data_IF_562333247571
#
_entry.id   IF_562333247571
#
_cell.length_a   1.000
_cell.length_b   1.000
_cell.length_c   1.000
_cell.angle_alpha   90.00
_cell.angle_beta   90.00
_cell.angle_gamma   90.00
#
_symmetry.space_group_name_H-M   'P 1'
#
loop_
_entity.id
_entity.type
_entity.pdbx_description
1 polymer ?
#
# COMPACT_ATOMS: atom_id res chain seq x y z
N UNK A 1 44.33 55.04 -11.14
CA UNK A 1 43.77 54.21 -11.98
C UNK A 1 42.76 53.27 -10.59
N UNK A 2 41.86 53.78 -10.82
CA UNK A 2 40.58 53.09 -9.39
C UNK A 2 40.46 51.30 -10.42
N UNK A 3 40.59 50.52 -9.40
CA UNK A 3 40.39 49.25 -9.48
C UNK A 3 38.69 49.41 -9.54
N UNK A 4 37.97 49.04 -10.96
CA UNK A 4 36.86 48.36 -11.04
C UNK A 4 36.35 46.92 -10.12
N UNK A 5 35.94 47.39 -8.83
CA UNK A 5 35.27 46.51 -8.30
C UNK A 5 34.36 45.42 -9.00
N UNK A 6 34.50 44.11 -9.08
CA UNK A 6 33.58 43.14 -9.15
C UNK A 6 32.15 42.66 -8.57
N UNK A 7 30.97 43.06 -9.76
CA UNK A 7 29.52 43.12 -9.26
C UNK A 7 28.98 42.18 -7.98
N UNK A 8 30.22 40.99 -7.76
CA UNK A 8 30.18 40.16 -6.77
C UNK A 8 30.82 40.02 -5.34
N UNK A 9 31.16 41.33 -5.66
CA UNK A 9 31.93 41.83 -4.04
C UNK A 9 30.27 42.54 -3.46
N UNK A 10 29.32 42.75 -4.05
CA UNK A 10 28.56 43.57 -3.48
C UNK A 10 27.06 42.89 -3.15
N UNK A 11 26.85 41.29 -3.42
CA UNK A 11 26.18 40.32 -3.32
C UNK A 11 26.55 38.82 -3.09
N UNK A 12 26.33 38.43 -1.74
CA UNK A 12 26.53 37.03 -1.27
C UNK A 12 25.91 36.15 -1.94
N UNK A 13 26.76 35.26 -3.17
CA UNK A 13 26.55 34.30 -4.08
C UNK A 13 25.39 33.34 -2.95
N UNK A 14 24.36 33.83 -3.80
CA UNK A 14 23.14 32.61 -3.50
C UNK A 14 23.44 31.65 -4.64
N UNK A 15 23.64 30.67 -3.73
CA UNK A 15 23.87 28.82 -4.11
C UNK A 15 22.42 28.58 -3.93
N UNK A 16 21.80 28.39 -5.56
CA UNK A 16 20.45 27.98 -6.16
C UNK A 16 20.47 26.23 -5.45
N UNK A 17 19.72 26.37 -4.77
CA UNK A 17 18.86 24.93 -3.82
C UNK A 17 17.75 24.64 -5.03
N UNK A 18 18.00 24.42 -5.86
CA UNK A 18 17.61 23.60 -7.25
C UNK A 18 17.70 22.32 -6.86
N UNK A 19 17.27 21.41 -6.31
CA UNK A 19 17.33 20.24 -6.35
C UNK A 19 16.27 19.61 -7.86
N UNK A 20 17.20 18.41 -8.67
CA UNK A 20 16.94 18.21 -9.91
C UNK A 20 15.99 17.19 -9.40
N UNK A 21 14.93 17.15 -10.46
CA UNK A 21 13.32 16.12 -10.35
C UNK A 21 13.59 14.57 -9.66
N UNK A 22 15.04 14.41 -10.59
CA UNK A 22 15.33 12.80 -10.24
C UNK A 22 15.81 12.62 -8.90
N UNK A 23 16.99 13.06 -8.15
CA UNK A 23 17.17 13.56 -6.60
C UNK A 23 15.87 13.59 -6.02
N UNK A 24 14.70 14.44 -6.47
CA UNK A 24 13.37 14.26 -5.48
C UNK A 24 13.05 13.11 -5.78
N UNK A 25 13.16 12.76 -6.63
CA UNK A 25 12.18 11.29 -6.60
C UNK A 25 12.92 9.67 -5.89
N UNK A 26 14.05 10.53 -6.20
CA UNK A 26 15.38 8.98 -5.33
C UNK A 26 14.90 9.13 -3.81
N UNK A 27 15.03 10.57 -3.22
CA UNK A 27 14.99 10.64 -1.97
C UNK A 27 13.32 10.42 -1.15
N UNK A 28 12.26 10.48 -2.12
CA UNK A 28 11.27 10.52 -1.88
C UNK A 28 11.00 8.40 -1.76
N UNK A 29 11.43 7.66 -2.70
CA UNK A 29 11.37 6.52 -2.63
C UNK A 29 12.28 5.77 -1.84
N UNK A 30 13.85 6.82 -1.58
CA UNK A 30 14.55 5.91 -0.31
C UNK A 30 13.84 6.44 1.17
N UNK A 31 12.78 7.35 1.25
CA UNK A 31 11.58 7.61 2.60
C UNK A 31 10.67 6.37 2.76
N UNK A 32 10.12 6.02 1.59
CA UNK A 32 8.93 5.07 1.24
C UNK A 32 9.82 3.87 1.72
N UNK A 33 10.65 3.61 1.37
CA UNK A 33 10.96 2.41 1.83
C UNK A 33 11.59 2.50 3.11
N UNK A 34 12.05 2.92 3.81
CA UNK A 34 12.32 3.31 5.24
C UNK A 34 10.88 3.18 6.01
N UNK A 35 9.87 4.01 5.55
CA UNK A 35 8.67 3.59 6.07
C UNK A 35 7.95 2.17 5.97
N UNK A 36 8.31 1.67 4.81
CA UNK A 36 7.82 0.16 4.49
C UNK A 36 8.82 -0.76 5.93
N UNK A 37 9.79 -0.53 5.87
CA UNK A 37 10.37 -1.32 7.15
C UNK A 37 10.54 -1.16 7.98
N UNK A 38 10.11 0.27 8.49
CA UNK A 38 10.21 0.40 10.00
C UNK A 38 8.44 -0.14 10.47
N UNK A 39 7.38 -0.12 9.27
CA UNK A 39 5.99 -0.09 9.60
C UNK A 39 5.44 1.14 10.12
N UNK A 40 6.39 2.14 9.93
CA UNK A 40 5.60 3.58 10.68
C UNK A 40 4.24 3.85 10.90
N UNK A 41 3.35 3.42 9.59
CA UNK A 41 2.49 4.25 9.75
C UNK A 41 0.94 2.86 10.21
N UNK A 42 1.58 2.00 10.44
CA UNK A 42 0.81 1.11 11.46
C UNK A 42 -0.05 1.73 12.55
N UNK A 43 0.50 2.72 13.50
CA UNK A 43 -0.13 3.86 14.13
C UNK A 43 -1.04 4.58 14.02
N UNK A 44 -0.97 4.46 12.85
CA UNK A 44 -2.55 5.10 12.02
C UNK A 44 -3.56 4.42 11.88
N UNK A 45 -3.60 3.42 11.81
CA UNK A 45 -4.67 2.50 11.61
C UNK A 45 -5.37 2.29 12.29
N UNK A 46 -6.69 2.61 12.71
CA UNK A 46 -7.44 1.92 13.90
C UNK A 46 -8.26 0.48 13.07
N UNK A 47 -8.02 -0.78 14.32
CA UNK A 47 -9.29 -1.91 14.06
C UNK A 47 -10.88 -0.97 14.50
N UNK A 48 -11.60 -1.20 13.92
CA UNK A 48 -13.10 -1.35 14.50
C UNK A 48 -13.76 -2.54 14.09
N UNK A 49 -14.67 -3.34 14.72
CA UNK A 49 -15.92 -3.86 14.55
C UNK A 49 -16.79 -3.54 13.92
N UNK A 50 -17.52 -4.15 12.50
CA UNK A 50 -18.54 -3.75 12.04
C UNK A 50 -19.71 -5.01 11.65
N UNK A 51 -20.90 -5.23 12.24
CA UNK A 51 -21.42 -6.18 12.16
C UNK A 51 -21.67 -7.22 10.58
N UNK A 52 -21.43 -6.48 9.94
CA UNK A 52 -21.71 -6.93 8.74
C UNK A 52 -20.53 -7.29 7.64
N UNK A 53 -19.23 -6.37 8.08
CA UNK A 53 -18.18 -7.05 7.52
C UNK A 53 -16.75 -7.99 8.32
N UNK A 54 -17.47 -7.89 9.65
CA UNK A 54 -16.17 -8.23 10.20
C UNK A 54 -15.21 -7.27 10.77
N UNK A 55 -14.04 -7.51 11.20
CA UNK A 55 -12.96 -6.16 11.19
C UNK A 55 -12.76 -5.36 10.02
N UNK A 56 -12.54 -4.00 10.33
CA UNK A 56 -11.87 -3.17 9.05
C UNK A 56 -11.05 -2.14 10.03
N UNK A 57 -10.53 -1.29 8.50
CA UNK A 57 -9.58 0.07 9.43
C UNK A 57 -10.35 1.03 9.13
N UNK A 58 -9.85 1.98 9.84
CA UNK A 58 -10.70 3.49 9.85
C UNK A 58 -8.98 4.20 9.80
N UNK A 59 -9.00 5.41 9.14
CA UNK A 59 -7.60 6.27 9.36
C UNK A 59 -7.53 6.93 10.58
N UNK A 60 -6.36 7.04 11.06
CA UNK A 60 -6.25 7.73 12.64
C UNK A 60 -5.67 9.18 12.15
N UNK A 61 -5.15 9.09 11.12
CA UNK A 61 -4.81 10.95 10.45
C UNK A 61 -5.12 10.86 8.74
N UNK A 62 -5.26 12.08 8.00
CA UNK A 62 -5.63 12.72 6.79
C UNK A 62 -4.93 12.07 6.09
N UNK A 63 -5.10 11.25 4.75
CA UNK A 63 -4.02 11.00 3.46
C UNK A 63 -4.12 11.83 2.41
N UNK A 64 -3.00 12.02 1.97
CA UNK A 64 -3.56 12.86 0.61
C UNK A 64 -3.76 11.75 -0.05
N UNK A 65 -4.33 12.42 -1.36
CA UNK A 65 -4.07 11.32 -2.48
C UNK A 65 -2.21 11.32 -2.99
N UNK A 66 -2.27 9.88 -3.05
CA UNK A 66 -1.16 9.63 -3.72
C UNK A 66 -0.08 8.97 -2.67
N UNK A 67 -0.68 9.28 -1.80
CA UNK A 67 -0.11 9.09 -0.40
C UNK A 67 0.65 7.64 -0.14
N UNK A 68 1.38 7.10 0.74
CA UNK A 68 1.57 5.47 1.27
C UNK A 68 0.72 5.31 2.48
N UNK A 69 -0.19 4.54 2.49
CA UNK A 69 -0.81 4.32 3.72
C UNK A 69 -0.32 3.09 4.36
N UNK A 70 -0.05 1.74 3.80
CA UNK A 70 0.55 0.48 4.64
C UNK A 70 0.96 -0.30 3.49
N UNK A 71 1.64 -1.37 4.09
CA UNK A 71 1.67 -2.38 3.02
C UNK A 71 1.25 -3.84 3.33
N UNK A 72 0.53 -4.55 2.62
CA UNK A 72 -0.21 -5.57 2.28
C UNK A 72 0.63 -6.53 2.77
N UNK A 73 1.10 -6.61 3.87
CA UNK A 73 2.24 -7.50 5.00
C UNK A 73 2.23 -8.56 5.22
N UNK A 74 2.75 -10.20 4.18
CA UNK A 74 2.94 -11.03 4.57
C UNK A 74 3.87 -12.11 3.66
N UNK A 75 4.06 -13.16 3.67
CA UNK A 75 4.84 -13.84 3.37
C UNK A 75 4.56 -13.77 1.11
N UNK A 76 6.00 -13.11 0.78
CA UNK A 76 6.08 -12.89 -0.59
C UNK A 76 6.05 -14.08 -1.48
N UNK A 77 5.48 -15.33 -2.01
CA UNK A 77 5.18 -16.99 -2.55
C UNK A 77 5.00 -16.67 -3.59
N UNK A 78 5.98 -17.63 -4.67
CA UNK A 78 5.36 -17.99 -5.97
C UNK A 78 4.07 -18.15 -5.96
N UNK A 79 2.98 -18.30 -7.17
CA UNK A 79 1.78 -18.96 -7.61
C UNK A 79 1.66 -20.73 -7.20
N UNK A 80 2.88 -21.03 -7.28
CA UNK A 80 2.66 -22.80 -7.31
C UNK A 80 3.05 -22.86 -5.58
N UNK A 81 3.30 -22.28 -5.35
CA UNK A 81 3.20 -22.55 -3.54
C UNK A 81 2.16 -21.70 -3.01
N UNK A 82 1.46 -20.78 -3.98
CA UNK A 82 0.12 -19.95 -3.08
C UNK A 82 -1.01 -21.40 -3.29
N UNK A 83 -1.20 -21.70 -4.32
CA UNK A 83 -1.99 -22.66 -5.00
C UNK A 83 -1.98 -23.81 -3.92
N UNK A 84 -0.91 -24.70 -3.78
CA UNK A 84 -1.15 -25.65 -2.50
C UNK A 84 -1.62 -25.12 -1.19
N UNK A 85 -1.06 -23.96 -0.85
CA UNK A 85 -1.53 -23.37 0.35
C UNK A 85 -3.16 -22.82 0.31
N UNK A 86 -3.67 -22.61 -0.77
CA UNK A 86 -5.18 -22.15 -1.19
C UNK A 86 -5.95 -23.58 -0.89
N UNK A 87 -5.16 -24.64 -1.52
CA UNK A 87 -5.81 -25.87 -1.07
C UNK A 87 -5.92 -26.30 -0.04
N UNK A 88 -4.83 -26.49 0.77
CA UNK A 88 -4.97 -26.46 2.43
C UNK A 88 -5.66 -25.23 2.84
N UNK A 89 -5.72 -24.28 3.12
CA UNK A 89 -6.67 -23.44 3.33
C UNK A 89 -7.86 -23.52 3.45
N UNK A 90 -8.79 -24.14 1.77
CA UNK A 90 -9.95 -24.28 1.87
C UNK A 90 -10.47 -25.48 2.27
N UNK A 91 -9.75 -26.51 2.99
CA UNK A 91 -10.67 -27.76 3.83
C UNK A 91 -10.50 -27.44 5.62
N UNK A 92 -10.47 -25.95 5.58
CA UNK A 92 -10.61 -25.48 7.16
C UNK A 92 -11.70 -24.24 6.87
N UNK A 93 -12.94 -23.99 6.75
CA UNK A 93 -13.75 -23.22 7.11
C UNK A 93 -13.84 -22.40 7.67
N UNK A 94 -12.58 -22.14 8.98
CA UNK A 94 -12.42 -21.48 9.99
C UNK A 94 -11.20 -20.19 9.51
N UNK A 95 -10.22 -20.79 8.33
CA UNK A 95 -9.38 -19.69 8.04
C UNK A 95 -9.98 -18.97 6.44
N UNK A 96 -10.02 -17.10 7.07
CA UNK A 96 -10.42 -16.33 6.25
C UNK A 96 -9.45 -16.30 4.90
N UNK A 97 -9.90 -16.11 3.69
CA UNK A 97 -9.32 -15.35 2.60
C UNK A 97 -8.40 -14.34 2.64
N UNK A 98 -6.79 -14.42 3.20
CA UNK A 98 -6.07 -13.44 2.90
C UNK A 98 -4.62 -13.39 2.12
N UNK A 99 -4.52 -14.20 1.00
CA UNK A 99 -4.18 -14.30 -0.25
C UNK A 99 -4.22 -13.21 -1.09
N UNK A 100 -3.45 -12.50 -1.57
CA UNK A 100 -3.46 -10.94 -2.66
C UNK A 100 -2.61 -11.95 -3.82
N UNK A 101 -3.10 -12.20 -4.97
CA UNK A 101 -2.21 -12.27 -6.00
C UNK A 101 -2.10 -10.96 -6.91
N UNK A 102 -1.00 -11.01 -7.40
CA UNK A 102 -0.40 -10.18 -8.04
C UNK A 102 0.96 -10.55 -9.28
N UNK A 103 0.80 -9.51 -10.32
CA UNK A 103 1.95 -9.64 -11.58
C UNK A 103 2.97 -9.23 -11.05
N UNK A 104 4.10 -9.05 -11.18
CA UNK A 104 5.08 -8.76 -11.06
C UNK A 104 6.53 -9.05 -12.11
N UNK A 105 7.24 -7.86 -13.27
CA UNK A 105 8.01 -8.73 -14.07
C UNK A 105 7.77 -9.86 -14.40
N UNK A 106 6.16 -9.79 -15.46
CA UNK A 106 5.78 -11.18 -16.04
C UNK A 106 5.93 -12.94 -15.12
N UNK A 107 5.95 -12.00 -13.73
CA UNK A 107 5.56 -13.63 -12.85
C UNK A 107 4.73 -13.02 -12.10
N UNK A 108 3.54 -14.39 -11.90
CA UNK A 108 2.64 -14.28 -10.90
C UNK A 108 3.35 -14.82 -9.40
N UNK A 109 3.35 -13.90 -8.58
CA UNK A 109 3.24 -14.05 -7.12
C UNK A 109 2.02 -14.04 -6.25
N UNK A 110 1.99 -14.21 -5.04
CA UNK A 110 0.94 -13.79 -3.78
C UNK A 110 1.67 -13.44 -2.59
N UNK A 111 1.18 -12.64 -2.27
CA UNK A 111 1.36 -12.40 -0.87
C UNK A 111 0.39 -12.77 0.34
N UNK A 112 0.60 -14.32 0.74
CA UNK A 112 0.30 -14.95 1.98
C UNK A 112 0.21 -14.07 3.47
N UNK A 113 -1.36 -13.34 3.24
CA UNK A 113 -1.55 -12.66 5.36
C UNK A 113 -2.34 -13.83 6.00
N UNK A 114 -2.23 -15.19 5.54
CA UNK A 114 -3.05 -16.10 6.43
C UNK A 114 -2.75 -16.21 7.88
N UNK A 115 -1.57 -16.10 8.04
CA UNK A 115 -1.11 -15.85 9.74
C UNK A 115 -1.49 -14.99 10.20
N UNK A 116 -2.07 -14.96 11.36
CA UNK A 116 -2.59 -13.61 12.30
C UNK A 116 -1.18 -13.19 12.92
N UNK A 117 -1.35 -11.66 12.67
CA UNK A 117 -0.31 -11.05 12.94
C UNK A 117 -0.73 -9.10 13.67
N UNK A 118 0.31 -8.59 13.90
CA UNK A 118 0.16 -7.03 14.15
C UNK A 118 -0.41 -6.30 13.32
N UNK A 119 0.09 -6.53 12.12
CA UNK A 119 0.08 -5.64 10.96
C UNK A 119 -1.45 -5.84 10.39
N UNK A 120 -1.66 -4.74 10.05
CA UNK A 120 -3.19 -4.82 9.68
C UNK A 120 -3.57 -4.29 8.09
N UNK A 121 -2.63 -4.26 7.46
CA UNK A 121 -2.95 -4.52 6.13
C UNK A 121 -4.17 -5.45 5.50
N UNK A 122 -4.09 -6.38 5.77
CA UNK A 122 -4.87 -7.58 5.24
C UNK A 122 -6.36 -7.78 5.95
N UNK A 123 -6.70 -6.32 7.21
CA UNK A 123 -8.37 -6.39 7.44
C UNK A 123 -8.56 -5.14 6.81
N UNK A 124 -8.14 -4.86 5.86
CA UNK A 124 -8.52 -3.65 4.89
C UNK A 124 -9.89 -4.40 3.83
N UNK A 125 -11.26 -3.69 4.07
CA UNK A 125 -11.97 -4.18 3.55
C UNK A 125 -12.45 -4.14 1.95
N UNK A 126 -12.98 -4.44 1.32
CA UNK A 126 -13.49 -4.30 -0.16
C UNK A 126 -14.70 -3.59 -0.16
N UNK A 127 -14.61 -2.61 -1.04
CA UNK A 127 -14.89 -1.86 -2.38
C UNK A 127 -15.02 -1.94 -3.56
N UNK A 128 -15.70 -2.59 -4.71
CA UNK A 128 -15.51 -2.27 -6.12
C UNK A 128 -15.74 -0.76 -6.25
N UNK A 129 -16.75 0.22 -5.80
CA UNK A 129 -17.85 1.26 -6.41
C UNK A 129 -16.91 2.14 -5.93
N UNK A 130 -16.78 2.07 -4.72
CA UNK A 130 -16.02 3.25 -3.83
C UNK A 130 -14.98 3.33 -3.41
N UNK A 131 -13.66 2.44 -3.59
CA UNK A 131 -12.10 2.21 -2.91
C UNK A 131 -11.36 3.58 -3.09
N UNK A 132 -11.16 3.87 -1.48
CA UNK A 132 -10.37 4.83 -1.46
C UNK A 132 -8.88 5.06 -1.26
N UNK A 133 -8.62 3.49 -1.57
CA UNK A 133 -7.12 2.88 -1.51
C UNK A 133 -7.06 2.37 -2.90
N UNK A 134 -5.71 1.96 -3.18
CA UNK A 134 -5.60 1.36 -4.60
C UNK A 134 -4.23 0.38 -4.55
N UNK A 135 -4.21 -0.72 -4.94
CA UNK A 135 -2.65 -1.61 -4.30
C UNK A 135 -1.55 -0.95 -5.64
N UNK A 136 -0.48 -0.87 -5.10
CA UNK A 136 0.63 -0.94 -6.04
C UNK A 136 1.93 -1.83 -5.64
N UNK A 137 2.95 -2.06 -6.29
CA UNK A 137 4.14 -2.75 -6.58
C UNK A 137 4.76 -1.95 -6.52
N UNK A 138 5.61 -2.13 -5.44
CA UNK A 138 6.99 -1.22 -5.38
C UNK A 138 8.09 -1.84 -5.42
N UNK A 139 9.10 -2.09 -6.17
CA UNK A 139 10.28 -2.64 -6.67
C UNK A 139 11.61 -1.98 -6.23
N UNK A 140 12.33 -2.22 -4.81
CA UNK A 140 13.61 -1.75 -4.26
C UNK A 140 15.11 -2.37 -4.68
N UNK A 141 15.25 -3.36 -6.13
CA UNK A 141 16.05 -4.24 -6.58
C UNK A 141 16.18 -5.28 -5.79
N UNK A 142 16.43 -5.50 -4.36
CA UNK A 142 16.70 -6.23 -3.77
C UNK A 142 15.20 -7.50 -3.29
N UNK A 143 14.06 -6.71 -3.15
CA UNK A 143 13.10 -7.13 -2.46
C UNK A 143 11.71 -6.11 -3.37
N UNK A 144 10.64 -6.50 -3.06
CA UNK A 144 9.57 -5.92 -3.79
C UNK A 144 8.46 -5.76 -2.89
N UNK A 145 7.75 -5.03 -2.91
CA UNK A 145 6.20 -4.68 -1.68
C UNK A 145 5.35 -4.78 -2.45
N UNK A 146 4.10 -5.22 -2.05
CA UNK A 146 2.68 -5.10 -2.72
C UNK A 146 2.57 -3.93 -1.64
N UNK A 147 1.99 -2.45 -1.88
CA UNK A 147 1.17 -1.32 -0.47
C UNK A 147 0.15 -0.68 -1.34
N UNK A 148 -0.53 -0.34 -0.27
CA UNK A 148 -1.86 0.40 -0.53
C UNK A 148 -1.54 1.95 -0.45
N UNK A 149 -1.67 2.81 -1.34
CA UNK A 149 -2.29 3.79 -1.59
C UNK A 149 -3.31 4.84 -1.75
N UNK A 150 -3.28 6.02 -1.26
CA UNK A 150 -4.53 6.92 -1.00
C UNK A 150 -5.11 7.16 -2.85
N UNK A 151 -6.17 6.61 -3.25
CA UNK A 151 -6.74 6.94 -4.68
C UNK A 151 -6.67 8.44 -4.32
N UNK A 152 -7.83 8.83 -3.59
CA UNK A 152 -8.08 10.31 -3.48
C UNK A 152 -7.91 10.65 -1.96
N UNK A 153 -8.21 11.93 -1.53
CA UNK A 153 -7.65 12.27 0.03
C UNK A 153 -8.54 12.00 0.87
N UNK A 154 -8.58 11.18 1.90
CA UNK A 154 -8.71 10.31 3.12
C UNK A 154 -8.73 11.12 4.30
N UNK A 155 -10.33 11.53 4.97
CA UNK A 155 -10.13 11.96 6.61
C UNK A 155 -9.72 11.00 7.72
N UNK A 156 -9.62 11.66 8.62
CA UNK A 156 -9.89 10.97 9.85
C UNK A 156 -11.08 10.39 9.92
N UNK A 157 -10.92 8.90 10.33
CA UNK A 157 -12.63 8.13 10.54
C UNK A 157 -13.16 7.41 9.55
N UNK A 158 -12.37 7.63 8.36
CA UNK A 158 -12.86 7.01 7.04
C UNK A 158 -12.67 5.41 6.96
N UNK A 159 -13.62 4.84 6.68
CA UNK A 159 -13.04 3.60 6.69
C UNK A 159 -12.15 3.30 5.82
N UNK A 160 -11.16 2.40 5.90
CA UNK A 160 -10.23 2.22 4.43
C UNK A 160 -10.94 1.03 3.49
N UNK A 161 -10.77 1.28 2.53
CA UNK A 161 -11.48 0.50 1.12
C UNK A 161 -10.75 0.55 0.17
N UNK A 162 -10.06 -0.87 -0.52
CA UNK A 162 -9.38 -1.31 -2.05
C UNK A 162 -10.29 -2.22 -2.66
N UNK A 163 -10.82 -2.68 -4.06
CA UNK A 163 -10.73 -3.17 -4.63
C UNK A 163 -9.94 -4.64 -4.70
N UNK A 164 -10.58 -5.75 -4.57
CA UNK A 164 -10.16 -7.18 -4.03
C UNK A 164 -9.54 -7.52 -5.60
N UNK A 165 -10.11 -7.16 -6.71
CA UNK A 165 -9.56 -7.71 -7.94
C UNK A 165 -10.27 -9.19 -8.38
N UNK A 166 -10.96 -9.55 -7.88
CA UNK A 166 -11.68 -10.39 -7.44
C UNK A 166 -12.76 -10.61 -8.56
N UNK A 167 -12.95 -11.88 -10.15
CA UNK A 167 -13.93 -11.31 -10.91
C UNK A 167 -13.99 -12.51 -11.36
N UNK A 168 -13.53 -13.95 -10.31
CA UNK A 168 -14.37 -15.45 -11.04
C UNK A 168 -15.55 -15.34 -10.40
N UNK A 169 -16.77 -15.70 -11.41
CA UNK A 169 -18.24 -15.59 -11.30
C UNK A 169 -18.79 -16.61 -10.23
N UNK A 170 -17.66 -17.69 -9.97
CA UNK A 170 -18.37 -18.56 -8.98
C UNK A 170 -17.87 -18.06 -7.62
N UNK A 171 -16.93 -17.24 -7.68
CA UNK A 171 -16.82 -16.53 -6.12
C UNK A 171 -17.51 -15.17 -5.85
N UNK A 172 -17.90 -14.60 -6.75
CA UNK A 172 -18.97 -13.98 -6.62
C UNK A 172 -19.77 -13.54 -6.56
N UNK A 173 -20.44 -15.03 -7.40
CA UNK A 173 -22.20 -15.75 -6.77
C UNK A 173 -22.15 -16.30 -5.18
N UNK A 174 -21.09 -16.93 -4.72
CA UNK A 174 -20.81 -17.01 -3.48
C UNK A 174 -20.80 -15.56 -2.28
N UNK A 175 -20.46 -14.63 -2.75
CA UNK A 175 -20.04 -13.23 -2.24
C UNK A 175 -20.25 -11.97 -3.20
N UNK A 176 -21.70 -12.33 -2.83
CA UNK A 176 -22.23 -10.72 -4.15
C UNK A 176 -21.78 -9.40 -3.56
N UNK A 177 -21.22 -9.28 -2.40
CA UNK A 177 -20.65 -7.78 -2.23
C UNK A 177 -19.50 -7.60 -2.82
N UNK A 178 -18.93 -7.98 -3.61
CA UNK A 178 -17.61 -8.48 -4.69
C UNK A 178 -17.77 -7.50 -5.71
N UNK A 179 -18.67 -6.88 -5.73
CA UNK A 179 -19.00 -6.19 -7.27
C UNK A 179 -20.30 -5.09 -6.66
N UNK A 180 -20.88 -5.00 -5.70
CA UNK A 180 -21.95 -4.27 -5.00
C UNK A 180 -21.60 -3.05 -3.58
N UNK A 181 -20.29 -3.76 -3.49
CA UNK A 181 -19.72 -2.51 -2.43
C UNK A 181 -19.02 -1.37 -2.72
#
# INVERSE_FOLDING_TARGET
MQAQKKITEYFTVRRSTRRQGKQIQEEKMANLHKIIQTCSNEKFLEIYVCEEKGRGIKAKKCFAKGEFVVEYKGEIINSKIARVREEEYSLNENIGSYMYYFKHQGTLYCVDATSETKYKGRLINHSALRPNLRTRVIDFGSSFHLILVAKRDINIGEELLYDYGERRTEVIAKNPWLLKS
#
